data_IF_942815236262
#
_entry.id   IF_942815236262
#
_cell.length_a   1.000
_cell.length_b   1.000
_cell.length_c   1.000
_cell.angle_alpha   90.00
_cell.angle_beta   90.00
_cell.angle_gamma   90.00
#
_symmetry.space_group_name_H-M   'P 1'
#
loop_
_entity.id
_entity.type
_entity.pdbx_description
1 polymer ?
#
# COMPACT_ATOMS: atom_id res chain seq x y z
N UNK A 1 14.06 15.60 10.48
CA UNK A 1 14.08 14.45 9.19
C UNK A 1 12.75 13.58 10.20
N UNK A 2 12.09 13.54 9.19
CA UNK A 2 10.70 12.75 9.82
C UNK A 2 11.12 11.25 9.97
N UNK A 3 11.17 10.87 11.25
CA UNK A 3 11.76 9.35 11.39
C UNK A 3 10.99 8.39 10.81
N UNK A 4 9.80 8.35 10.97
CA UNK A 4 8.53 7.68 10.49
C UNK A 4 8.37 7.61 9.22
N UNK A 5 9.06 8.56 8.67
CA UNK A 5 8.62 8.24 6.99
C UNK A 5 10.46 7.48 6.24
N UNK A 6 11.50 8.11 7.38
CA UNK A 6 12.82 6.74 6.90
C UNK A 6 12.47 5.43 7.65
N UNK A 7 11.86 5.07 8.51
CA UNK A 7 12.08 3.90 8.92
C UNK A 7 10.82 3.25 7.68
N UNK A 8 9.87 3.41 7.26
CA UNK A 8 8.54 3.39 6.49
C UNK A 8 9.96 2.97 4.83
N UNK A 9 10.35 3.87 4.42
CA UNK A 9 11.76 4.44 3.21
C UNK A 9 12.68 2.77 3.58
N UNK A 10 13.36 3.29 4.72
CA UNK A 10 14.22 1.76 5.03
C UNK A 10 13.49 0.27 4.53
N UNK A 11 12.33 0.28 5.42
CA UNK A 11 11.99 -1.03 4.83
C UNK A 11 11.38 -1.86 3.78
N UNK A 12 11.27 -0.89 2.60
CA UNK A 12 10.92 -0.77 1.57
C UNK A 12 11.91 -1.20 0.72
N UNK A 13 12.89 0.00 0.94
CA UNK A 13 14.61 -0.61 0.51
C UNK A 13 14.88 -1.85 0.76
N UNK A 14 14.75 -2.75 1.79
CA UNK A 14 14.97 -3.79 2.51
C UNK A 14 14.50 -5.32 1.46
N UNK A 15 13.18 -4.23 1.41
CA UNK A 15 12.12 -6.06 0.90
C UNK A 15 12.98 -5.69 -0.73
N UNK A 16 13.01 -4.50 -1.79
CA UNK A 16 13.58 -4.43 -2.45
C UNK A 16 14.36 -5.00 -2.86
N UNK A 17 15.60 -4.62 -2.04
CA UNK A 17 16.95 -5.34 -1.93
C UNK A 17 16.78 -7.29 -1.84
N UNK A 18 16.19 -7.88 -1.17
CA UNK A 18 15.84 -8.94 -0.62
C UNK A 18 15.26 -9.52 -2.11
N UNK A 19 14.80 -8.38 -2.78
CA UNK A 19 13.93 -9.40 -4.15
C UNK A 19 14.90 -8.96 -5.18
N UNK A 20 15.72 -8.45 -5.22
CA UNK A 20 16.64 -8.02 -6.27
C UNK A 20 17.76 -8.93 -6.27
N UNK A 21 18.55 -9.24 -4.43
CA UNK A 21 19.46 -10.24 -4.13
C UNK A 21 18.71 -11.68 -4.29
N UNK A 22 17.71 -12.03 -3.97
CA UNK A 22 16.90 -13.28 -4.48
C UNK A 22 17.69 -13.88 -5.20
N UNK A 23 17.21 -13.22 -6.26
CA UNK A 23 18.07 -14.42 -7.32
C UNK A 23 19.38 -14.03 -7.56
N UNK A 24 20.26 -14.01 -6.66
CA UNK A 24 21.84 -13.81 -6.31
C UNK A 24 22.16 -14.40 -5.24
N UNK A 25 21.00 -14.88 -4.30
CA UNK A 25 20.88 -15.47 -3.13
C UNK A 25 20.70 -16.65 -3.28
N UNK A 26 19.69 -17.13 -3.94
CA UNK A 26 19.78 -18.49 -4.38
C UNK A 26 20.05 -19.04 -5.76
N UNK A 27 21.05 -19.59 -6.65
CA UNK A 27 21.12 -19.64 -7.72
C UNK A 27 21.29 -21.26 -7.97
N UNK A 28 19.91 -21.54 -7.03
CA UNK A 28 19.36 -22.96 -7.52
C UNK A 28 18.16 -22.66 -8.06
N UNK A 29 18.38 -23.47 -9.68
CA UNK A 29 17.13 -23.40 -10.63
C UNK A 29 16.20 -23.94 -10.03
N UNK A 30 14.67 -24.11 -9.98
CA UNK A 30 13.41 -24.32 -10.05
C UNK A 30 13.50 -25.58 -10.73
N UNK A 31 13.87 -25.77 -11.98
CA UNK A 31 14.57 -26.89 -12.55
C UNK A 31 15.14 -28.02 -12.04
N UNK A 32 15.99 -28.05 -11.06
CA UNK A 32 16.18 -28.59 -10.32
C UNK A 32 15.60 -29.27 -9.47
N UNK A 33 14.60 -29.72 -9.78
CA UNK A 33 13.91 -30.74 -8.66
C UNK A 33 15.19 -31.87 -8.87
N UNK A 34 15.45 -32.06 -6.71
CA UNK A 34 16.29 -33.05 -6.63
C UNK A 34 15.99 -34.35 -6.98
N UNK A 35 15.48 -34.76 -8.19
CA UNK A 35 14.97 -35.91 -8.90
C UNK A 35 16.08 -36.63 -8.71
N UNK A 36 16.35 -37.34 -7.64
CA UNK A 36 17.65 -38.40 -7.09
C UNK A 36 18.92 -37.88 -7.39
N UNK A 37 19.48 -37.26 -7.14
CA UNK A 37 20.89 -37.30 -6.17
C UNK A 37 21.57 -37.87 -5.70
N UNK A 38 21.77 -39.32 -6.63
CA UNK A 38 22.16 -40.72 -6.32
C UNK A 38 23.77 -40.12 -6.00
N UNK A 39 24.17 -39.08 -4.75
CA UNK A 39 25.31 -39.42 -4.25
C UNK A 39 25.39 -40.30 -2.63
N UNK A 40 25.87 -41.71 -3.48
CA UNK A 40 26.65 -42.31 -2.33
C UNK A 40 25.92 -43.02 -0.82
N UNK A 41 24.60 -43.31 -1.41
CA UNK A 41 24.15 -44.99 -0.70
C UNK A 41 23.54 -44.53 0.41
N UNK A 42 22.73 -42.84 0.59
CA UNK A 42 21.98 -43.00 1.31
C UNK A 42 20.81 -42.56 1.03
N UNK A 43 19.60 -43.59 1.13
CA UNK A 43 18.30 -43.27 0.43
C UNK A 43 17.53 -41.98 1.55
N UNK A 44 18.32 -40.44 1.18
CA UNK A 44 17.60 -39.13 1.67
C UNK A 44 16.06 -39.02 1.17
N UNK A 45 15.28 -39.38 1.95
CA UNK A 45 13.86 -39.66 2.08
C UNK A 45 13.54 -38.13 2.41
N UNK A 46 13.09 -37.36 1.36
CA UNK A 46 12.29 -36.05 1.73
C UNK A 46 11.40 -36.05 3.23
N UNK A 47 11.08 -35.05 4.31
CA UNK A 47 12.19 -33.75 4.07
C UNK A 47 13.45 -34.08 4.80
N UNK A 48 14.50 -33.43 4.13
CA UNK A 48 15.95 -33.50 4.42
C UNK A 48 16.06 -31.79 5.37
N UNK A 49 16.71 -32.08 6.96
CA UNK A 49 17.08 -31.14 7.94
C UNK A 49 17.79 -30.27 7.01
N UNK A 50 17.79 -28.74 7.88
CA UNK A 50 18.74 -27.51 7.24
C UNK A 50 20.13 -28.31 7.54
N UNK A 51 20.82 -28.13 5.75
CA UNK A 51 22.32 -28.33 5.89
C UNK A 51 22.69 -27.27 5.11
N UNK A 52 23.64 -27.02 5.07
CA UNK A 52 24.78 -26.11 5.09
C UNK A 52 24.56 -25.38 3.15
N UNK A 53 24.11 -26.77 2.29
CA UNK A 53 23.88 -26.41 0.86
C UNK A 53 22.07 -26.17 0.95
N UNK A 54 21.52 -26.40 1.81
CA UNK A 54 19.83 -26.15 2.15
C UNK A 54 19.66 -25.48 3.60
N UNK A 55 19.85 -24.47 3.16
CA UNK A 55 19.99 -23.58 4.71
C UNK A 55 18.58 -23.46 6.22
N UNK A 56 17.18 -23.26 4.48
CA UNK A 56 16.03 -23.75 5.26
C UNK A 56 15.14 -25.24 4.95
N UNK A 57 15.92 -26.38 4.90
CA UNK A 57 15.89 -27.70 4.38
C UNK A 57 14.96 -28.06 3.08
N UNK A 58 14.59 -29.04 2.68
CA UNK A 58 13.80 -29.05 1.44
C UNK A 58 12.50 -29.61 1.40
N UNK A 59 11.55 -29.38 0.86
CA UNK A 59 10.15 -29.33 1.09
C UNK A 59 9.75 -30.87 0.19
N UNK A 60 8.56 -31.84 0.81
CA UNK A 60 8.04 -33.57 0.64
C UNK A 60 8.39 -33.26 -0.92
N UNK A 61 9.18 -32.59 -1.60
CA UNK A 61 9.13 -33.10 -3.21
C UNK A 61 10.56 -33.10 -3.37
N UNK A 62 11.69 -32.48 -2.62
CA UNK A 62 12.92 -32.75 -2.63
C UNK A 62 13.22 -30.86 -2.97
N UNK A 63 12.38 -30.05 -2.92
CA UNK A 63 12.78 -28.71 -3.84
C UNK A 63 13.35 -28.27 -2.30
N UNK A 64 14.20 -27.12 -2.70
CA UNK A 64 14.86 -25.84 -1.71
C UNK A 64 13.80 -24.72 -1.16
N UNK A 65 13.55 -24.64 -0.41
CA UNK A 65 12.32 -23.53 0.16
C UNK A 65 12.66 -22.82 -0.15
N UNK A 66 14.34 -22.65 0.40
CA UNK A 66 14.60 -21.12 0.08
C UNK A 66 14.44 -20.38 -0.80
N UNK A 67 14.92 -21.38 -2.19
CA UNK A 67 14.76 -21.05 -3.78
C UNK A 67 12.98 -20.82 -3.74
N UNK A 68 12.24 -21.72 -3.25
CA UNK A 68 10.98 -21.20 -4.09
C UNK A 68 9.91 -19.93 -3.10
N UNK A 69 10.99 -19.53 -1.58
CA UNK A 69 10.17 -18.44 -1.50
C UNK A 69 11.15 -17.25 -1.83
N UNK A 70 12.56 -17.11 -2.20
CA UNK A 70 12.92 -15.81 -3.38
C UNK A 70 12.43 -15.75 -4.79
N UNK A 71 11.83 -16.90 -5.23
CA UNK A 71 11.15 -17.36 -6.68
C UNK A 71 9.77 -16.87 -6.25
N UNK A 72 9.12 -16.97 -5.32
CA UNK A 72 8.12 -16.35 -4.95
C UNK A 72 7.96 -14.84 -4.74
N UNK A 73 8.62 -14.24 -4.41
CA UNK A 73 8.98 -13.18 -4.12
C UNK A 73 8.88 -11.98 -5.23
N UNK A 74 9.30 -12.63 -6.30
CA UNK A 74 9.24 -11.86 -7.87
C UNK A 74 7.67 -11.23 -7.60
N UNK A 75 7.10 -12.46 -7.63
CA UNK A 75 5.87 -12.24 -7.90
C UNK A 75 4.50 -11.21 -6.87
N UNK A 76 5.29 -11.10 -5.46
CA UNK A 76 4.78 -10.50 -4.33
C UNK A 76 5.00 -8.88 -4.63
N UNK A 77 6.49 -8.69 -5.26
CA UNK A 77 6.29 -7.21 -5.45
C UNK A 77 5.69 -6.96 -6.84
N UNK A 78 5.83 -7.16 -7.74
CA UNK A 78 5.24 -7.23 -9.33
C UNK A 78 3.51 -7.08 -9.26
N UNK A 79 3.17 -7.72 -8.00
CA UNK A 79 1.55 -7.32 -7.75
C UNK A 79 1.29 -6.44 -6.67
N UNK A 80 1.99 -6.42 -5.86
CA UNK A 80 2.05 -5.39 -5.10
C UNK A 80 2.27 -3.94 -5.19
N UNK A 81 2.69 -3.37 -6.74
CA UNK A 81 3.15 -2.36 -6.94
C UNK A 81 1.68 -1.84 -7.52
N UNK A 82 1.12 -2.51 -8.64
CA UNK A 82 0.10 -1.85 -8.93
C UNK A 82 -1.17 -2.01 -8.46
N UNK A 83 -0.98 -2.89 -7.28
CA UNK A 83 -2.38 -2.56 -6.16
C UNK A 83 -2.16 -1.23 -5.52
N UNK A 84 -0.65 -0.91 -4.80
CA UNK A 84 -0.77 -0.30 -3.92
C UNK A 84 -1.02 1.39 -4.97
N UNK A 85 -1.12 1.38 -6.04
CA UNK A 85 -0.92 2.59 -6.76
C UNK A 85 -2.45 2.56 -7.26
N UNK A 86 -3.18 1.33 -7.94
CA UNK A 86 -4.64 1.29 -7.89
C UNK A 86 -5.31 1.60 -6.74
N UNK A 87 -4.83 1.11 -5.44
CA UNK A 87 -5.68 2.03 -4.32
C UNK A 87 -5.06 3.22 -3.96
N UNK A 88 -4.00 3.88 -4.42
CA UNK A 88 -4.20 5.24 -4.04
C UNK A 88 -4.93 5.83 -4.85
N UNK A 89 -5.16 5.87 -6.54
CA UNK A 89 -5.88 6.34 -7.24
C UNK A 89 -6.94 6.37 -7.27
N UNK A 90 -7.51 5.28 -6.66
CA UNK A 90 -9.20 5.13 -6.41
C UNK A 90 -9.72 5.64 -5.23
N UNK A 91 -8.89 5.08 -4.06
CA UNK A 91 -9.34 5.78 -2.79
C UNK A 91 -8.93 6.95 -2.18
N UNK A 92 -7.75 7.70 -2.69
CA UNK A 92 -7.54 9.05 -2.49
C UNK A 92 -8.95 10.09 -2.69
N UNK A 93 -9.14 10.40 -4.01
CA UNK A 93 -10.60 11.04 -4.76
C UNK A 93 -11.80 10.49 -4.08
N UNK A 94 -12.31 9.05 -3.71
CA UNK A 94 -13.27 8.66 -3.07
C UNK A 94 -13.64 9.57 -1.60
N UNK A 95 -12.18 9.45 -1.00
CA UNK A 95 -12.57 9.89 0.85
C UNK A 95 -12.35 11.28 0.62
N UNK A 96 -12.03 12.23 -0.19
CA UNK A 96 -11.62 13.46 -0.07
C UNK A 96 -13.25 13.88 -0.79
N UNK A 97 -14.02 13.62 -1.65
CA UNK A 97 -15.20 13.46 -2.06
C UNK A 97 -15.98 13.49 -0.64
N UNK A 98 -15.80 12.38 -0.02
CA UNK A 98 -16.98 12.04 0.89
C UNK A 98 -16.51 13.10 2.53
N UNK A 99 -15.56 13.16 2.83
CA UNK A 99 -14.95 14.49 3.27
C UNK A 99 -15.58 15.83 2.91
N UNK A 100 -15.61 16.25 2.00
CA UNK A 100 -16.25 17.66 1.54
C UNK A 100 -17.82 17.62 1.64
N UNK A 101 -18.20 16.37 1.71
CA UNK A 101 -19.97 16.12 1.98
C UNK A 101 -19.81 15.97 3.61
N UNK A 102 -19.09 15.71 3.76
CA UNK A 102 -18.97 15.76 5.82
C UNK A 102 -19.35 16.75 6.10
N UNK A 103 -18.02 17.67 5.37
CA UNK A 103 -17.27 19.46 5.94
C UNK A 103 -18.90 19.87 5.46
N UNK A 104 -19.88 19.93 4.28
CA UNK A 104 -21.03 20.19 3.91
C UNK A 104 -22.25 20.32 5.13
N UNK A 105 -22.76 19.19 4.78
CA UNK A 105 -23.39 19.00 6.30
C UNK A 105 -23.05 19.35 7.49
N UNK A 106 -21.89 19.14 8.15
CA UNK A 106 -21.42 20.11 9.39
C UNK A 106 -21.86 21.42 9.30
N UNK A 107 -21.65 22.40 8.26
CA UNK A 107 -21.86 23.83 8.31
C UNK A 107 -20.58 23.86 8.38
N UNK A 108 -19.42 23.59 8.10
CA UNK A 108 -18.45 23.69 8.56
C UNK A 108 -17.70 24.25 6.89
N UNK A 109 -18.16 24.70 6.20
CA UNK A 109 -17.58 25.06 4.65
C UNK A 109 -16.94 26.14 4.85
N UNK A 110 -15.65 26.28 4.39
CA UNK A 110 -13.89 27.18 4.16
C UNK A 110 -15.22 27.95 3.17
N UNK A 111 -13.82 29.44 4.10
CA UNK A 111 -14.40 30.72 3.69
C UNK A 111 -14.79 31.55 2.63
N UNK A 112 -14.48 31.15 1.24
CA UNK A 112 -15.05 31.45 0.10
C UNK A 112 -16.55 31.17 -0.11
N UNK A 113 -17.05 30.23 0.42
CA UNK A 113 -18.32 29.83 0.04
C UNK A 113 -19.22 30.56 1.28
N UNK A 114 -18.77 31.04 2.48
CA UNK A 114 -19.65 31.72 3.74
C UNK A 114 -19.86 32.84 2.81
N UNK A 115 -19.00 34.01 2.33
CA UNK A 115 -19.08 35.21 2.00
C UNK A 115 -20.68 35.55 0.89
N UNK A 116 -20.92 34.65 0.15
CA UNK A 116 -21.87 34.60 -0.62
C UNK A 116 -23.22 34.40 -0.10
N UNK A 117 -23.13 33.67 1.14
CA UNK A 117 -24.33 33.56 1.88
C UNK A 117 -24.01 35.00 2.50
N UNK A 118 -23.28 35.60 3.13
CA UNK A 118 -23.39 36.53 4.17
C UNK A 118 -23.73 38.06 2.82
N UNK A 119 -23.41 37.93 1.67
CA UNK A 119 -24.31 38.90 0.38
C UNK A 119 -25.50 39.20 0.53
N UNK A 120 -26.32 37.79 0.38
CA UNK A 120 -27.50 38.03 0.39
C UNK A 120 -28.15 38.35 1.37
N UNK A 121 -28.19 37.79 2.35
CA UNK A 121 -28.04 37.86 3.85
C UNK A 121 -28.13 39.42 4.38
N UNK A 122 -27.16 40.19 3.86
CA UNK A 122 -27.17 41.79 4.30
C UNK A 122 -27.84 42.28 3.17
N UNK A 123 -28.15 41.62 1.71
CA UNK A 123 -29.13 42.96 1.32
C UNK A 123 -30.33 42.21 1.52
N UNK A 124 -30.92 40.89 2.00
CA UNK A 124 -32.19 41.15 2.99
C UNK A 124 -32.77 42.08 3.72
N UNK A 125 -31.13 42.33 4.73
CA UNK A 125 -31.65 42.86 5.83
C UNK A 125 -31.59 44.52 5.58
N UNK A 126 -30.94 45.33 4.82
CA UNK A 126 -30.83 46.47 3.80
C UNK A 126 -32.52 46.79 3.39
N UNK A 127 -32.72 45.88 2.64
CA UNK A 127 -33.98 45.78 2.01
C UNK A 127 -35.09 45.88 3.17
N UNK A 128 -35.03 45.47 3.97
CA UNK A 128 -36.13 45.34 5.12
C UNK A 128 -36.33 46.71 5.86
N UNK A 129 -34.68 47.46 6.10
CA UNK A 129 -35.03 48.24 6.58
C UNK A 129 -35.34 49.45 6.02
N UNK A 130 -35.38 49.91 5.03
CA UNK A 130 -35.36 50.64 4.21
C UNK A 130 -37.10 50.94 4.15
N UNK A 131 -37.71 49.68 4.19
CA UNK A 131 -39.15 49.37 3.99
C UNK A 131 -39.75 50.22 5.63
N UNK A 132 -38.98 49.73 6.94
CA UNK A 132 -39.22 50.12 7.65
C UNK A 132 -38.98 51.81 7.93
N UNK A 133 -37.93 52.32 7.22
CA UNK A 133 -38.39 53.66 7.07
C UNK A 133 -39.61 54.42 6.48
N UNK A 134 -39.63 53.75 5.14
CA UNK A 134 -40.58 53.78 4.34
C UNK A 134 -42.08 53.86 5.10
N UNK A 135 -42.22 53.11 6.04
CA UNK A 135 -43.53 53.28 6.72
C UNK A 135 -43.79 54.20 8.09
N UNK A 136 -42.50 54.95 8.38
CA UNK A 136 -42.48 55.89 9.45
C UNK A 136 -42.47 57.10 9.52
N UNK A 137 -42.78 57.61 7.77
CA UNK A 137 -43.08 58.86 7.40
C UNK A 137 -44.46 58.69 6.12
#
# INVERSE_FOLDING_TARGET
MNKTLLLGLIIIIFMLCASLFGKYVAPHDLNESAQVSSNGGELIVPPSPPSKDHPLGTDKYGYDILAKLLAGLKYTIFVSVPVAFSRTAIGRPLVHIAETYLAAFEGKLPDPFRAGNCAHSRLDRAVRDSEHFRRRY
#
